data_IF_425003964144
#
_entry.id   IF_425003964144
#
_cell.length_a   1.000
_cell.length_b   1.000
_cell.length_c   1.000
_cell.angle_alpha   90.00
_cell.angle_beta   90.00
_cell.angle_gamma   90.00
#
_symmetry.space_group_name_H-M   'P 1'
#
loop_
_entity.id
_entity.type
_entity.pdbx_description
1 polymer ?
#
# COMPACT_ATOMS: atom_id res chain seq x y z
N UNK A 1 -46.49 -23.38 6.83
CA UNK A 1 -45.28 -23.56 7.77
C UNK A 1 -44.41 -22.53 6.91
N UNK A 2 -44.19 -21.45 7.43
CA UNK A 2 -43.40 -20.21 7.08
C UNK A 2 -41.93 -20.82 7.35
N UNK A 3 -41.33 -20.95 6.41
CA UNK A 3 -39.52 -21.11 6.06
C UNK A 3 -39.41 -19.55 7.21
N UNK A 4 -38.71 -19.76 8.02
CA UNK A 4 -37.39 -18.37 8.74
C UNK A 4 -36.90 -18.56 7.50
N UNK A 5 -36.84 -17.93 6.39
CA UNK A 5 -35.83 -17.51 6.12
C UNK A 5 -34.43 -17.23 6.66
N UNK A 6 -33.45 -17.91 7.24
CA UNK A 6 -32.75 -17.73 8.01
C UNK A 6 -31.51 -16.60 7.17
N UNK A 7 -31.05 -15.08 7.52
CA UNK A 7 -30.81 -13.85 6.68
C UNK A 7 -28.82 -14.17 7.51
N UNK A 8 -28.47 -14.35 6.23
CA UNK A 8 -26.97 -14.08 6.54
C UNK A 8 -26.51 -12.76 7.34
N UNK A 9 -25.22 -13.08 7.91
CA UNK A 9 -25.05 -11.56 8.30
C UNK A 9 -24.81 -10.38 7.47
N UNK A 10 -23.92 -10.71 6.45
CA UNK A 10 -23.98 -10.43 5.10
C UNK A 10 -25.17 -9.68 4.39
N UNK A 11 -26.39 -10.08 4.45
CA UNK A 11 -27.44 -9.65 3.94
C UNK A 11 -27.59 -8.17 4.59
N UNK A 12 -26.99 -8.42 5.75
CA UNK A 12 -27.18 -6.51 6.71
C UNK A 12 -26.02 -5.62 6.28
N UNK A 13 -26.45 -4.79 5.32
CA UNK A 13 -25.96 -3.36 4.87
C UNK A 13 -25.09 -3.07 6.05
N UNK A 14 -25.34 -2.66 6.96
CA UNK A 14 -24.60 -1.77 8.04
C UNK A 14 -23.56 -2.91 8.64
N UNK A 15 -23.62 -4.10 8.39
CA UNK A 15 -22.60 -5.23 8.79
C UNK A 15 -21.55 -5.25 7.76
N UNK A 16 -21.68 -5.69 6.38
CA UNK A 16 -20.86 -5.35 5.52
C UNK A 16 -20.06 -4.17 5.03
N UNK A 17 -20.65 -3.08 5.30
CA UNK A 17 -19.89 -1.74 5.22
C UNK A 17 -18.83 -1.80 6.46
N UNK A 18 -19.21 -1.99 7.79
CA UNK A 18 -18.49 -2.11 8.69
C UNK A 18 -17.30 -3.11 8.61
N UNK A 19 -17.64 -4.02 8.61
CA UNK A 19 -16.27 -4.96 7.94
C UNK A 19 -15.47 -4.26 7.00
N UNK A 20 -15.88 -3.78 5.80
CA UNK A 20 -15.38 -2.94 4.76
C UNK A 20 -14.56 -2.42 5.37
N UNK A 21 -15.11 -1.27 6.24
CA UNK A 21 -14.56 0.17 6.84
C UNK A 21 -13.14 -0.16 7.65
N UNK A 22 -13.31 -1.47 8.57
CA UNK A 22 -12.43 -1.99 9.25
C UNK A 22 -11.30 -2.33 9.10
N UNK A 23 -11.52 -3.31 7.45
CA UNK A 23 -10.07 -3.82 6.94
C UNK A 23 -9.69 -2.68 5.92
N UNK A 24 -10.29 -1.90 5.33
CA UNK A 24 -9.90 -0.88 4.26
C UNK A 24 -9.21 0.47 5.29
N UNK A 25 -9.40 0.49 6.53
CA UNK A 25 -8.80 1.30 7.62
C UNK A 25 -7.08 0.80 7.87
N UNK A 26 -7.26 -0.48 8.03
CA UNK A 26 -5.76 -1.56 8.24
C UNK A 26 -5.18 -0.88 7.02
N UNK A 27 -5.32 -1.17 5.63
CA UNK A 27 -4.92 -0.60 5.10
C UNK A 27 -4.38 0.79 4.81
N UNK A 28 -5.19 1.39 5.03
CA UNK A 28 -4.71 2.98 4.96
C UNK A 28 -3.76 3.16 5.81
N UNK A 29 -4.04 2.72 7.23
CA UNK A 29 -2.62 2.66 8.11
C UNK A 29 -1.26 1.84 7.32
N UNK A 30 -1.57 1.13 6.53
CA UNK A 30 -0.24 0.31 5.78
C UNK A 30 0.03 0.70 4.74
N UNK A 31 -0.49 1.63 3.74
CA UNK A 31 -0.04 2.59 3.13
C UNK A 31 0.45 3.72 3.71
N UNK A 32 -0.18 4.23 4.45
CA UNK A 32 0.95 5.28 5.45
C UNK A 32 1.98 5.27 5.85
N UNK A 33 2.33 3.87 6.34
CA UNK A 33 3.67 3.58 6.84
C UNK A 33 4.67 3.15 5.37
N UNK A 34 4.03 2.62 4.10
CA UNK A 34 4.97 2.57 3.09
C UNK A 34 5.04 3.46 2.56
N UNK A 35 4.79 4.45 2.73
CA UNK A 35 5.07 5.95 2.55
C UNK A 35 5.54 6.84 2.90
N UNK A 36 5.41 6.96 4.51
CA UNK A 36 5.67 8.16 5.07
C UNK A 36 7.20 8.39 5.64
N UNK A 37 8.12 7.99 4.78
CA UNK A 37 9.47 7.90 4.88
C UNK A 37 9.69 9.02 3.53
N UNK A 38 9.17 8.08 2.28
CA UNK A 38 9.34 9.29 0.96
C UNK A 38 9.18 10.91 0.99
N UNK A 39 8.25 11.57 1.81
CA UNK A 39 8.87 12.90 2.01
C UNK A 39 9.90 13.43 2.57
N UNK A 40 10.78 12.55 3.24
CA UNK A 40 11.48 12.62 4.31
C UNK A 40 12.95 11.99 3.98
N UNK A 41 13.07 11.90 2.61
CA UNK A 41 14.52 11.35 2.08
C UNK A 41 15.52 12.60 1.80
N UNK A 42 14.84 13.79 1.58
CA UNK A 42 16.16 14.93 1.85
C UNK A 42 16.45 14.97 3.35
N UNK A 43 15.78 15.10 4.35
CA UNK A 43 15.96 14.87 5.73
C UNK A 43 17.13 13.93 5.82
N UNK A 44 16.55 12.63 5.29
CA UNK A 44 17.17 11.13 5.63
C UNK A 44 18.74 11.57 5.06
N UNK A 45 19.33 12.05 3.42
CA UNK A 45 20.37 12.19 3.45
C UNK A 45 20.85 13.20 3.39
N UNK A 46 20.25 14.55 4.20
CA UNK A 46 21.54 15.70 4.58
C UNK A 46 22.15 14.94 5.59
N UNK A 47 23.64 16.08 5.68
CA UNK A 47 24.01 15.54 6.64
C UNK A 47 23.91 16.19 8.40
N UNK A 48 24.86 14.92 8.79
CA UNK A 48 24.22 14.86 10.11
C UNK A 48 24.14 16.08 11.39
N UNK A 49 25.30 17.12 10.80
CA UNK A 49 25.73 18.54 11.45
C UNK A 49 24.29 19.33 10.71
N UNK A 50 23.55 19.09 9.78
CA UNK A 50 22.59 20.00 9.41
C UNK A 50 21.41 19.45 9.98
N UNK A 51 21.53 18.28 10.89
CA UNK A 51 20.10 17.97 11.17
C UNK A 51 19.68 16.57 11.08
N UNK A 52 20.18 15.72 9.98
CA UNK A 52 19.96 15.17 8.72
C UNK A 52 20.50 13.68 9.48
N UNK A 53 20.43 12.55 8.49
CA UNK A 53 20.81 10.85 9.06
C UNK A 53 22.07 10.93 8.87
N UNK A 54 22.65 11.32 7.44
CA UNK A 54 24.07 11.21 6.56
C UNK A 54 23.76 10.23 5.90
N UNK A 55 22.66 9.70 5.58
CA UNK A 55 22.52 8.42 4.16
C UNK A 55 22.96 8.87 3.33
N UNK A 56 23.91 8.05 2.50
CA UNK A 56 24.16 8.24 0.98
C UNK A 56 22.54 7.75 -0.18
N UNK A 57 22.93 8.36 -1.00
CA UNK A 57 21.74 8.14 -1.56
C UNK A 57 21.53 6.99 -2.34
N UNK A 58 22.99 5.96 -2.08
CA UNK A 58 22.86 4.64 -2.06
C UNK A 58 21.71 4.40 -1.37
N UNK A 59 21.96 4.74 0.24
CA UNK A 59 21.59 3.84 1.19
C UNK A 59 20.06 4.10 1.52
N UNK A 60 19.91 5.05 0.63
CA UNK A 60 18.18 5.31 0.43
C UNK A 60 17.54 4.63 -0.16
N UNK A 61 18.33 4.68 -1.38
CA UNK A 61 17.67 4.04 -2.84
C UNK A 61 17.99 2.53 -2.38
N UNK A 62 18.45 1.90 -1.67
CA UNK A 62 18.58 0.83 -0.93
C UNK A 62 17.30 0.30 -0.18
N UNK A 63 17.29 1.32 1.06
CA UNK A 63 15.94 1.15 1.78
C UNK A 63 15.03 1.15 0.98
N UNK A 64 14.43 2.17 0.34
CA UNK A 64 13.28 1.89 -0.80
C UNK A 64 12.88 0.71 -1.38
N UNK A 65 14.05 0.45 -2.04
CA UNK A 65 13.70 -1.13 -2.27
C UNK A 65 13.66 -2.17 -1.71
N UNK A 66 14.16 -1.87 -0.47
CA UNK A 66 13.87 -3.14 1.08
C UNK A 66 12.13 -3.38 1.28
N UNK A 67 11.05 -2.88 0.70
CA UNK A 67 10.00 -3.47 0.92
C UNK A 67 9.33 -4.65 0.36
N UNK A 68 10.31 -4.70 -0.90
CA UNK A 68 10.01 -5.89 -2.20
C UNK A 68 11.05 -7.03 -1.66
N UNK A 69 11.96 -7.31 -0.91
CA UNK A 69 13.26 -7.74 -0.60
C UNK A 69 12.44 -9.18 -0.61
N UNK A 70 12.22 -9.49 0.88
CA UNK A 70 11.12 -10.71 1.39
C UNK A 70 10.13 -10.99 0.44
N UNK A 71 9.28 -10.22 -1.03
CA UNK A 71 8.51 -10.62 -1.18
C UNK A 71 8.60 -11.40 -2.85
N UNK A 72 10.17 -10.71 -3.17
CA UNK A 72 10.54 -10.88 -4.37
C UNK A 72 11.50 -12.28 -4.05
N UNK A 73 12.41 -12.07 -3.23
CA UNK A 73 13.72 -13.19 -2.96
C UNK A 73 13.07 -15.02 -2.36
N UNK A 74 12.24 -14.47 -1.38
CA UNK A 74 11.43 -15.62 -0.90
C UNK A 74 9.84 -15.79 -1.40
N UNK A 75 9.24 -15.43 -2.55
CA UNK A 75 7.94 -15.34 -3.35
C UNK A 75 6.90 -15.30 -1.70
N UNK A 76 7.02 -14.41 -0.94
CA UNK A 76 6.27 -14.53 0.19
C UNK A 76 4.52 -13.98 -0.14
N UNK A 77 4.34 -13.75 -1.11
CA UNK A 77 2.89 -13.21 -2.12
C UNK A 77 2.30 -14.84 -2.59
N UNK A 78 2.86 -15.37 -2.60
CA UNK A 78 2.55 -16.68 -3.38
C UNK A 78 2.63 -17.63 -1.99
N UNK A 79 3.43 -17.74 -1.11
CA UNK A 79 3.14 -18.19 -0.08
C UNK A 79 2.22 -18.14 1.12
N UNK A 80 1.77 -16.15 0.90
CA UNK A 80 0.81 -15.73 1.99
C UNK A 80 -0.90 -16.14 1.11
N UNK A 81 -1.13 -16.29 -0.27
CA UNK A 81 -1.91 -16.88 -0.97
C UNK A 81 -2.35 -17.99 -0.35
N UNK A 82 -1.29 -19.11 -0.36
CA UNK A 82 -1.47 -20.56 0.22
C UNK A 82 -1.90 -20.54 1.55
N UNK A 83 -1.33 -19.54 2.39
CA UNK A 83 -1.73 -19.91 3.80
C UNK A 83 -3.52 -18.92 4.15
N UNK A 84 -3.75 -18.04 3.44
CA UNK A 84 -4.88 -17.66 2.97
C UNK A 84 -6.33 -18.38 2.41
N UNK A 85 -5.60 -19.32 1.52
CA UNK A 85 -6.60 -20.54 1.13
C UNK A 85 -6.87 -21.61 1.93
N UNK A 86 -5.50 -21.77 2.67
CA UNK A 86 -5.57 -23.04 4.00
C UNK A 86 -6.05 -22.38 5.11
N UNK A 87 -5.78 -21.54 5.87
CA UNK A 87 -5.74 -20.59 7.03
C UNK A 87 -7.29 -20.10 7.40
N UNK A 88 -7.49 -19.61 6.01
CA UNK A 88 -8.69 -18.41 5.55
C UNK A 88 -7.90 -16.80 6.41
N UNK A 89 -9.30 -16.10 5.91
CA UNK A 89 -9.03 -14.62 6.14
C UNK A 89 -8.49 -14.29 7.85
N UNK A 90 -9.28 -14.90 8.62
CA UNK A 90 -9.21 -14.65 10.02
C UNK A 90 -6.96 -14.95 10.46
N UNK A 91 -6.69 -15.92 10.14
CA UNK A 91 -5.46 -16.10 10.93
C UNK A 91 -4.47 -15.09 9.88
N UNK A 92 -4.69 -15.66 8.37
CA UNK A 92 -4.08 -14.47 7.54
C UNK A 92 -3.95 -12.98 7.66
N UNK A 93 -4.88 -12.54 7.92
CA UNK A 93 -4.89 -11.08 8.09
C UNK A 93 -4.21 -10.80 9.23
N UNK A 94 -4.43 -11.38 10.67
CA UNK A 94 -4.02 -11.12 11.75
C UNK A 94 -2.16 -11.40 11.80
N UNK A 95 -1.91 -12.70 10.91
CA UNK A 95 -0.71 -12.65 10.47
C UNK A 95 0.31 -11.35 9.88
N UNK A 96 -0.96 -11.31 8.59
CA UNK A 96 -0.36 -10.20 8.10
C UNK A 96 -0.20 -9.07 8.97
N UNK A 97 -0.75 -8.75 9.31
CA UNK A 97 -1.38 -7.14 10.44
C UNK A 97 -0.14 -6.75 11.51
N UNK A 98 0.27 -7.91 12.47
CA UNK A 98 1.37 -8.43 13.29
C UNK A 98 2.61 -7.83 12.66
N UNK A 99 2.77 -9.01 11.29
CA UNK A 99 4.32 -8.94 10.80
C UNK A 99 4.31 -7.12 9.91
N UNK A 100 2.71 -6.41 9.49
CA UNK A 100 3.15 -4.88 9.48
C UNK A 100 3.80 -4.19 10.36
N UNK A 101 2.66 -4.29 11.56
CA UNK A 101 3.21 -3.73 12.85
C UNK A 101 4.59 -3.90 13.51
N UNK A 102 5.27 -5.50 13.46
CA UNK A 102 6.83 -5.87 13.76
C UNK A 102 7.72 -5.02 12.86
N UNK A 103 7.20 -5.29 11.46
CA UNK A 103 8.46 -4.14 10.76
C UNK A 103 8.03 -2.61 10.98
N UNK A 104 7.12 -2.24 10.97
CA UNK A 104 7.26 -0.56 11.22
C UNK A 104 7.46 -0.37 12.28
N UNK A 105 7.30 -0.70 13.68
CA UNK A 105 8.03 -0.88 14.66
C UNK A 105 9.97 -0.69 14.34
N UNK A 106 10.09 -1.62 14.24
CA UNK A 106 11.53 -1.74 13.83
C UNK A 106 12.32 -0.85 13.24
N UNK A 107 11.34 -0.41 11.81
CA UNK A 107 11.88 0.87 11.22
C UNK A 107 11.42 2.06 11.56
N UNK A 108 10.50 1.96 12.74
CA UNK A 108 10.94 3.16 13.89
C UNK A 108 11.73 2.94 14.59
N UNK A 109 12.62 1.91 15.24
CA UNK A 109 13.26 2.10 16.24
C UNK A 109 15.09 2.52 15.79
N UNK A 110 14.87 1.94 14.41
CA UNK A 110 16.17 2.05 13.19
C UNK A 110 15.93 3.53 13.38
N UNK A 111 15.25 4.25 13.23
CA UNK A 111 15.83 5.85 12.79
C UNK A 111 15.26 6.71 13.62
N UNK A 112 15.06 6.02 15.09
CA UNK A 112 15.05 6.86 16.39
C UNK A 112 16.34 7.46 16.98
N UNK A 113 16.68 7.94 17.88
CA UNK A 113 17.81 8.35 18.87
C UNK A 113 18.19 7.63 19.43
N UNK A 114 17.68 5.97 19.81
CA UNK A 114 17.78 5.20 20.84
C UNK A 114 18.47 4.04 19.65
N UNK A 115 18.75 4.21 18.39
CA UNK A 115 19.35 3.30 17.74
C UNK A 115 21.02 3.62 18.22
N UNK A 116 21.81 2.73 18.05
CA UNK A 116 23.16 3.07 18.13
C UNK A 116 24.19 3.37 16.95
N UNK A 117 24.75 4.64 17.19
CA UNK A 117 25.19 5.48 15.77
C UNK A 117 26.62 4.70 15.68
N UNK A 118 27.08 5.07 14.47
CA UNK A 118 28.61 4.30 13.75
C UNK A 118 28.60 3.39 13.37
N UNK A 119 27.67 2.20 13.79
CA UNK A 119 28.05 1.04 12.88
C UNK A 119 27.80 0.89 11.19
N UNK A 120 28.53 0.24 10.68
CA UNK A 120 28.64 0.05 9.19
C UNK A 120 28.72 -1.41 8.89
N UNK A 121 28.18 -1.75 8.01
CA UNK A 121 28.03 -3.15 7.99
C UNK A 121 27.50 -3.55 6.15
N UNK A 122 28.82 -4.10 5.44
CA UNK A 122 29.25 -3.66 3.59
C UNK A 122 29.11 -2.90 3.00
N UNK A 123 29.71 -1.94 3.79
CA UNK A 123 30.20 -0.49 3.30
C UNK A 123 28.74 0.47 3.50
N UNK A 124 27.85 0.20 4.23
CA UNK A 124 26.93 0.80 4.21
C UNK A 124 26.48 0.87 6.11
N UNK A 125 25.76 2.07 6.59
CA UNK A 125 25.06 2.43 7.39
C UNK A 125 24.09 1.13 8.29
N UNK A 126 24.56 0.31 9.21
CA UNK A 126 23.94 -0.66 9.90
C UNK A 126 22.35 -0.25 10.32
N UNK A 127 22.50 0.99 10.24
CA UNK A 127 21.15 1.71 10.80
C UNK A 127 20.19 1.71 9.24
N UNK A 128 20.66 1.70 8.40
CA UNK A 128 19.93 1.41 7.18
C UNK A 128 19.24 -0.12 6.91
N UNK A 129 20.58 -0.79 7.24
CA UNK A 129 20.01 -2.32 7.23
C UNK A 129 19.01 -2.79 8.11
N UNK A 130 18.96 -2.17 9.35
CA UNK A 130 17.79 -2.86 10.49
C UNK A 130 16.67 -1.91 9.61
N UNK A 131 16.44 -0.55 9.19
CA UNK A 131 15.67 -0.01 8.64
C UNK A 131 14.94 -0.44 7.38
N UNK A 132 15.56 -0.95 6.67
CA UNK A 132 15.50 -1.77 5.38
C UNK A 132 14.60 -3.18 5.53
N UNK A 133 15.25 -3.74 6.72
CA UNK A 133 14.62 -5.42 7.20
C UNK A 133 13.54 -4.77 8.18
N UNK A 134 13.04 -3.94 8.61
CA UNK A 134 11.83 -3.50 9.29
C UNK A 134 10.74 -3.33 7.87
N UNK A 135 11.37 -2.41 6.74
CA UNK A 135 10.52 -2.57 5.57
C UNK A 135 10.35 -3.09 4.90
N UNK A 136 11.47 -4.27 4.93
CA UNK A 136 10.92 -5.89 3.69
C UNK A 136 9.91 -6.83 4.76
N UNK A 137 10.03 -6.80 5.95
CA UNK A 137 9.02 -7.56 7.31
C UNK A 137 7.42 -6.62 7.02
N UNK A 138 7.38 -5.60 6.91
CA UNK A 138 6.23 -5.06 7.08
C UNK A 138 5.59 -4.61 5.48
N UNK A 139 6.75 -4.99 4.55
CA UNK A 139 6.40 -5.25 2.56
C UNK A 139 5.17 -6.34 2.98
N UNK A 140 6.15 -7.67 3.02
CA UNK A 140 5.36 -8.85 3.14
C UNK A 140 4.28 -8.97 4.35
N UNK A 141 4.27 -8.40 4.92
CA UNK A 141 2.43 -8.44 5.75
C UNK A 141 2.03 -7.92 5.12
N UNK A 142 2.03 -6.19 3.76
CA UNK A 142 1.46 -5.33 3.55
C UNK A 142 0.80 -5.59 2.36
N UNK A 143 1.61 -6.86 1.81
CA UNK A 143 1.13 -7.85 0.29
C UNK A 143 -0.52 -8.69 0.86
N UNK A 144 0.31 -9.75 1.45
CA UNK A 144 -0.17 -10.86 2.26
C UNK A 144 -1.74 -9.51 2.83
N UNK A 145 -1.23 -8.81 3.48
CA UNK A 145 -2.51 -8.18 3.91
C UNK A 145 -4.21 -7.63 3.11
N UNK A 146 -2.97 -6.95 1.86
CA UNK A 146 -4.16 -6.94 0.67
C UNK A 146 -4.74 -7.84 -0.30
N UNK A 147 -4.27 -9.18 -0.43
CA UNK A 147 -4.99 -10.05 -0.79
C UNK A 147 -5.68 -10.64 -0.21
N UNK A 148 -5.82 -10.56 1.40
CA UNK A 148 -6.39 -10.62 2.65
C UNK A 148 -8.07 -10.37 2.61
N UNK A 149 -7.83 -8.73 2.25
CA UNK A 149 -8.32 -7.62 2.50
C UNK A 149 -9.24 -7.90 1.31
N UNK A 150 -8.95 -8.27 -0.12
CA UNK A 150 -9.66 -8.13 -1.04
C UNK A 150 -10.71 -9.61 -0.78
N UNK A 151 -10.20 -10.89 -0.54
CA UNK A 151 -10.92 -11.75 -0.33
C UNK A 151 -11.78 -11.56 0.70
N UNK A 152 -12.01 -10.73 2.02
CA UNK A 152 -12.53 -10.21 3.12
C UNK A 152 -13.63 -9.89 2.14
N UNK A 153 -13.41 -8.51 1.22
CA UNK A 153 -14.68 -7.75 0.79
C UNK A 153 -15.38 -8.85 -0.15
N UNK A 154 -14.83 -9.30 -1.23
CA UNK A 154 -15.57 -10.72 -1.84
C UNK A 154 -16.51 -11.79 -1.10
N UNK A 155 -15.74 -11.99 -0.21
CA UNK A 155 -16.88 -12.54 1.13
C UNK A 155 -18.04 -12.25 1.72
N UNK A 156 -17.71 -10.60 1.87
CA UNK A 156 -18.90 -10.06 2.38
C UNK A 156 -20.01 -9.52 1.24
N UNK A 157 -19.30 -9.56 0.05
CA UNK A 157 -19.99 -8.35 -0.56
C UNK A 157 -20.93 -9.41 -1.91
N UNK A 158 -20.78 -10.22 -1.83
CA UNK A 158 -20.81 -11.15 -3.15
C UNK A 158 -22.36 -11.08 -3.07
N UNK A 159 -23.10 -10.81 -4.43
CA UNK A 159 -24.32 -10.54 -4.63
C UNK A 159 -24.80 -9.37 -4.26
N UNK A 160 -23.96 -8.31 -3.55
CA UNK A 160 -24.29 -6.93 -3.49
C UNK A 160 -23.53 -6.52 -4.21
N UNK A 161 -23.18 -4.82 -3.85
CA UNK A 161 -22.35 -3.74 -3.82
C UNK A 161 -20.56 -4.34 -4.49
N UNK A 162 -20.33 -5.35 -4.63
CA UNK A 162 -18.64 -5.89 -4.78
C UNK A 162 -17.65 -4.51 -5.50
N UNK A 163 -17.86 -4.15 -6.44
CA UNK A 163 -17.08 -3.37 -7.18
C UNK A 163 -16.62 -2.00 -6.49
N UNK A 164 -17.73 -1.53 -5.91
CA UNK A 164 -18.07 -0.23 -4.91
C UNK A 164 -16.75 -0.40 -3.88
N UNK A 165 -17.13 -1.37 -3.34
CA UNK A 165 -16.90 -1.76 -2.10
C UNK A 165 -15.13 -1.99 -2.44
N UNK A 166 -14.44 -2.57 -3.19
CA UNK A 166 -13.62 -2.86 -3.67
C UNK A 166 -12.76 -1.46 -4.46
N UNK A 167 -13.60 -0.38 -5.27
CA UNK A 167 -13.06 0.73 -5.33
C UNK A 167 -12.84 1.78 -3.90
N UNK A 168 -13.47 1.82 -2.55
CA UNK A 168 -13.83 2.63 -1.75
C UNK A 168 -12.52 2.07 -0.83
N UNK A 169 -12.09 0.48 -0.91
CA UNK A 169 -10.73 -0.01 -0.13
C UNK A 169 -10.00 0.41 -0.45
N UNK A 170 -9.47 0.69 -1.87
CA UNK A 170 -8.55 1.18 -3.09
C UNK A 170 -8.55 2.85 -2.84
N UNK A 171 -9.35 3.38 -2.78
CA UNK A 171 -9.82 4.88 -2.45
C UNK A 171 -9.06 4.88 -0.73
N UNK A 172 -9.09 4.34 0.26
CA UNK A 172 -9.05 4.82 1.63
C UNK A 172 -7.76 4.33 1.38
N UNK A 173 -6.84 3.28 0.68
CA UNK A 173 -5.54 2.96 0.72
C UNK A 173 -4.68 4.15 0.07
N UNK A 174 -5.30 4.44 -0.89
CA UNK A 174 -4.62 5.86 -1.66
C UNK A 174 -4.42 6.98 -0.81
N UNK A 175 -5.61 7.99 0.18
CA UNK A 175 -5.36 8.38 1.40
C UNK A 175 -4.60 8.20 2.59
N UNK A 176 -4.10 7.09 2.78
CA UNK A 176 -2.94 6.60 3.46
C UNK A 176 -1.62 7.06 3.03
N UNK A 177 -1.48 7.09 1.91
CA UNK A 177 -0.26 7.29 0.69
C UNK A 177 -0.65 8.62 0.63
N UNK A 178 -1.43 9.86 0.21
CA UNK A 178 -1.51 10.84 0.54
C UNK A 178 -1.10 11.44 1.89
N UNK A 179 -2.12 11.26 2.90
CA UNK A 179 -1.30 11.58 4.28
C UNK A 179 -0.29 11.42 4.76
N UNK A 180 0.38 10.42 4.56
CA UNK A 180 1.48 10.26 4.12
C UNK A 180 2.94 11.32 3.69
N UNK A 181 2.45 11.51 2.36
CA UNK A 181 3.33 12.44 1.77
C UNK A 181 2.87 13.82 2.25
N UNK A 182 1.96 13.98 2.70
CA UNK A 182 1.39 15.18 3.51
C UNK A 182 1.49 15.66 5.01
N UNK A 183 1.46 14.91 5.49
CA UNK A 183 1.49 15.00 7.03
C UNK A 183 3.21 14.56 7.56
N UNK A 184 3.38 13.91 7.21
CA UNK A 184 4.83 13.33 7.71
C UNK A 184 5.89 14.46 7.50
N UNK A 185 6.44 15.13 6.56
CA UNK A 185 7.41 16.65 6.96
C UNK A 185 6.71 17.19 8.19
N UNK A 186 5.66 17.77 8.31
CA UNK A 186 5.07 18.75 8.68
C UNK A 186 5.15 18.16 10.31
N UNK A 187 5.20 16.90 10.60
CA UNK A 187 5.12 16.27 12.05
C UNK A 187 6.62 15.97 12.30
N UNK A 188 7.50 15.60 10.89
CA UNK A 188 9.01 15.41 11.54
C UNK A 188 9.59 16.93 12.03
N UNK A 189 8.75 18.07 11.19
CA UNK A 189 9.55 19.58 11.74
C UNK A 189 8.65 19.90 12.84
N UNK A 190 7.49 19.80 13.32
CA UNK A 190 7.23 19.78 14.57
C UNK A 190 7.59 19.34 15.17
N UNK A 191 8.22 18.27 15.39
CA UNK A 191 8.72 17.39 16.40
C UNK A 191 10.03 17.40 16.83
N UNK A 192 11.03 17.36 15.88
CA UNK A 192 11.93 17.94 15.19
C UNK A 192 13.21 16.32 14.89
N UNK A 193 12.74 15.39 14.27
CA UNK A 193 13.11 14.15 13.45
C UNK A 193 12.09 13.35 12.92
N UNK A 194 12.92 12.39 12.18
CA UNK A 194 12.47 11.70 11.17
C UNK A 194 11.54 10.30 12.21
N UNK A 195 12.05 9.93 13.09
CA UNK A 195 11.26 9.21 13.97
C UNK A 195 10.16 9.00 13.92
N UNK A 196 9.53 10.41 14.44
CA UNK A 196 8.26 10.70 14.87
C UNK A 196 7.04 10.18 13.73
N UNK A 197 7.07 10.76 12.64
CA UNK A 197 5.85 10.16 11.99
C UNK A 197 5.69 8.54 11.52
N UNK A 198 7.22 8.18 11.68
CA UNK A 198 7.09 6.71 11.47
C UNK A 198 6.67 6.11 12.45
N UNK A 199 6.74 6.52 13.95
CA UNK A 199 6.16 6.12 15.67
C UNK A 199 4.69 6.35 15.35
N UNK A 200 4.35 7.62 14.74
CA UNK A 200 2.97 7.66 14.54
C UNK A 200 2.20 6.97 13.56
N UNK A 201 2.47 6.43 12.33
CA UNK A 201 2.07 5.73 11.28
C UNK A 201 2.34 3.94 12.06
N UNK A 202 3.20 3.47 12.93
CA UNK A 202 3.01 2.48 13.34
C UNK A 202 2.18 1.95 14.81
N UNK A 203 1.70 3.39 15.47
CA UNK A 203 1.06 3.07 16.61
C UNK A 203 -0.56 3.39 15.89
N UNK A 204 -0.94 3.95 14.30
CA UNK A 204 -1.93 3.97 13.98
C UNK A 204 -2.01 2.47 13.48
N UNK A 205 -1.19 2.15 12.90
CA UNK A 205 -0.78 0.70 12.50
C UNK A 205 -1.37 -0.54 13.64
N UNK A 206 -1.37 -0.27 14.72
CA UNK A 206 -1.51 -1.44 15.99
C UNK A 206 -3.04 -0.63 16.16
N UNK A 207 -3.08 0.00 16.14
CA UNK A 207 -5.01 0.49 16.19
C UNK A 207 -5.89 -0.32 15.28
N UNK A 208 -4.92 -0.31 13.71
CA UNK A 208 -5.50 -0.96 12.60
C UNK A 208 -5.54 -2.73 12.83
N UNK A 209 -4.27 -3.39 13.72
CA UNK A 209 -4.47 -4.63 14.29
C UNK A 209 -5.91 -5.31 15.23
N UNK A 210 -5.83 -4.08 15.58
CA UNK A 210 -6.85 -3.82 17.06
C UNK A 210 -8.30 -4.09 16.44
N UNK A 211 -8.15 -3.30 15.24
CA UNK A 211 -9.51 -3.24 14.72
C UNK A 211 -9.89 -4.35 14.15
N UNK A 212 -8.84 -5.24 13.45
CA UNK A 212 -8.59 -6.15 12.53
C UNK A 212 -9.15 -7.51 13.45
N UNK A 213 -8.57 -7.25 14.33
CA UNK A 213 -9.39 -8.68 15.40
C UNK A 213 -10.78 -8.52 15.97
N UNK A 214 -11.32 -6.86 15.68
CA UNK A 214 -12.27 -6.75 16.05
C UNK A 214 -13.39 -7.54 14.69
N UNK A 215 -12.72 -7.26 13.81
CA UNK A 215 -13.32 -7.76 12.78
C UNK A 215 -13.53 -9.31 12.52
N UNK A 216 -12.67 -9.78 13.23
CA UNK A 216 -12.03 -11.32 13.33
C UNK A 216 -13.23 -12.12 14.24
N UNK A 217 -13.79 -11.09 14.93
CA UNK A 217 -15.16 -11.44 15.62
C UNK A 217 -16.65 -11.27 14.84
N UNK A 218 -16.60 -10.55 13.82
CA UNK A 218 -17.64 -10.33 13.61
C UNK A 218 -17.03 -11.55 11.85
N UNK A 219 -16.13 -11.50 11.83
CA UNK A 219 -16.61 -12.87 10.23
C UNK A 219 -16.57 -14.37 10.55
N UNK A 220 -16.21 -14.30 12.23
CA UNK A 220 -16.69 -15.71 12.98
C UNK A 220 -18.33 -16.38 13.42
N UNK A 221 -18.95 -14.64 13.50
CA UNK A 221 -20.50 -14.92 13.55
C UNK A 221 -20.95 -14.97 12.16
N UNK A 222 -20.42 -14.37 10.98
CA UNK A 222 -20.44 -14.62 9.40
C UNK A 222 -20.87 -16.01 9.50
N UNK A 223 -19.95 -17.20 9.77
CA UNK A 223 -19.47 -17.99 9.07
C UNK A 223 -20.67 -18.88 9.77
N UNK A 224 -20.95 -18.84 11.67
CA UNK A 224 -21.93 -19.28 12.04
C UNK A 224 -23.05 -19.08 11.52
N UNK A 225 -23.44 -18.03 10.65
CA UNK A 225 -25.00 -17.43 10.16
C UNK A 225 -24.76 -18.37 8.57
N UNK A 226 -23.50 -18.42 7.73
CA UNK A 226 -23.65 -19.19 6.90
C UNK A 226 -23.88 -20.43 6.91
N UNK A 227 -23.21 -21.39 7.84
CA UNK A 227 -23.10 -22.38 8.32
C UNK A 227 -24.80 -23.14 8.63
N UNK A 228 -25.72 -22.26 9.38
CA UNK A 228 -27.11 -22.58 9.30
C UNK A 228 -27.62 -22.51 8.27
N UNK A 229 -27.63 -21.82 7.28
CA UNK A 229 -28.21 -21.62 6.25
C UNK A 229 -28.00 -22.98 4.79
N UNK A 230 -26.75 -23.34 5.21
CA UNK A 230 -26.36 -24.62 4.34
C UNK A 230 -25.76 -23.52 2.94
N UNK A 231 -24.67 -23.25 2.84
CA UNK A 231 -23.18 -22.59 1.75
C UNK A 231 -22.32 -24.03 1.57
N UNK A 232 -22.04 -23.70 0.01
CA UNK A 232 -21.15 -24.60 -0.31
C UNK A 232 -19.79 -24.19 -0.21
N UNK A 233 -18.54 -25.35 0.21
CA UNK A 233 -17.32 -25.10 -0.04
C UNK A 233 -16.67 -24.08 -1.30
N UNK A 234 -15.79 -23.52 -0.95
CA UNK A 234 -15.01 -22.64 -1.94
C UNK A 234 -14.32 -23.90 -2.37
N UNK A 235 -13.43 -24.04 -3.67
CA UNK A 235 -13.00 -25.27 -4.10
C UNK A 235 -11.69 -24.73 -3.69
N UNK A 236 -10.51 -25.32 -2.80
CA UNK A 236 -9.10 -24.87 -2.41
C UNK A 236 -8.51 -24.43 -3.87
N UNK A 237 -7.08 -23.77 -3.45
CA UNK A 237 -6.54 -23.37 -4.39
C UNK A 237 -5.12 -24.96 -4.67
N UNK A 238 -5.07 -25.67 -5.58
CA UNK A 238 -4.51 -26.80 -6.71
C UNK A 238 -3.53 -26.22 -7.26
N UNK A 239 -2.41 -26.89 -7.11
CA UNK A 239 -1.16 -26.96 -7.93
C UNK A 239 -1.27 -26.78 -9.03
N UNK A 240 -2.17 -27.41 -9.69
CA UNK A 240 -2.19 -27.70 -10.82
C UNK A 240 -2.56 -26.44 -12.03
N UNK A 241 -3.38 -25.30 -10.86
CA UNK A 241 -4.01 -24.01 -11.49
C UNK A 241 -2.62 -23.00 -11.91
N UNK A 242 -1.43 -23.17 -11.36
CA UNK A 242 -0.44 -22.65 -11.30
C UNK A 242 -0.12 -23.07 -13.05
N UNK A 243 -0.05 -24.16 -13.40
CA UNK A 243 0.47 -24.77 -14.87
C UNK A 243 -0.02 -23.73 -15.89
N UNK A 244 -1.59 -23.86 -15.69
CA UNK A 244 -2.72 -22.49 -16.82
C UNK A 244 -2.87 -21.60 -16.61
N UNK A 245 -2.37 -20.64 -15.92
CA UNK A 245 -1.83 -19.49 -15.52
C UNK A 245 -0.79 -19.11 -15.86
N UNK A 246 0.65 -19.87 -15.95
CA UNK A 246 1.78 -19.72 -16.28
C UNK A 246 1.82 -19.98 -18.01
N UNK A 247 0.92 -20.39 -18.57
CA UNK A 247 0.83 -20.82 -20.10
C UNK A 247 -0.07 -19.88 -20.55
N UNK A 248 -0.66 -19.22 -20.16
CA UNK A 248 -1.59 -18.25 -20.54
C UNK A 248 -1.02 -17.05 -20.77
N UNK A 249 -1.03 -16.63 -22.27
CA UNK A 249 -0.44 -15.82 -23.25
C UNK A 249 -1.07 -14.08 -22.72
N UNK A 250 -2.20 -14.70 -22.31
CA UNK A 250 -3.03 -13.17 -21.86
C UNK A 250 -2.31 -12.91 -20.51
N UNK A 251 -2.42 -13.74 -19.52
CA UNK A 251 -1.56 -13.23 -18.46
C UNK A 251 -0.36 -12.74 -18.35
N UNK A 252 0.68 -13.26 -19.12
CA UNK A 252 1.93 -12.58 -19.64
C UNK A 252 2.06 -11.07 -20.01
N UNK A 253 0.87 -11.05 -20.62
CA UNK A 253 1.28 -9.45 -21.57
C UNK A 253 0.23 -8.77 -20.05
N UNK A 254 -0.45 -8.82 -19.22
CA UNK A 254 -1.38 -8.00 -18.56
C UNK A 254 -0.07 -7.87 -17.31
N UNK A 255 0.56 -9.06 -16.59
CA UNK A 255 1.27 -8.76 -16.20
C UNK A 255 2.71 -8.39 -17.09
N UNK A 256 2.89 -8.01 -17.94
CA UNK A 256 4.34 -7.44 -18.03
C UNK A 256 3.52 -6.07 -18.66
N UNK A 257 2.38 -5.42 -18.46
CA UNK A 257 2.16 -4.17 -18.78
C UNK A 257 1.59 -3.74 -17.08
N UNK A 258 1.36 -4.42 -16.43
CA UNK A 258 1.53 -4.36 -14.95
C UNK A 258 2.50 -3.89 -14.32
N UNK A 259 4.05 -4.45 -14.22
CA UNK A 259 5.38 -4.49 -14.32
C UNK A 259 5.95 -3.15 -14.48
N UNK A 260 5.83 -2.99 -15.85
CA UNK A 260 6.31 -1.49 -16.65
C UNK A 260 5.50 -0.36 -16.01
N UNK A 261 4.20 -0.65 -15.64
CA UNK A 261 3.54 0.97 -15.44
C UNK A 261 3.92 1.03 -14.57
N UNK A 262 4.11 -0.18 -12.75
CA UNK A 262 3.87 -0.12 -11.67
C UNK A 262 5.66 0.54 -11.32
N UNK A 263 6.80 0.09 -12.43
CA UNK A 263 7.87 0.18 -12.10
C UNK A 263 8.10 1.97 -12.81
N UNK A 264 7.33 2.88 -12.99
CA UNK A 264 6.90 4.13 -13.34
C UNK A 264 6.66 4.86 -12.01
N UNK A 265 5.51 4.22 -11.50
CA UNK A 265 5.07 5.03 -10.38
C UNK A 265 5.77 5.14 -8.95
N UNK A 266 6.01 3.58 -8.78
CA UNK A 266 6.53 3.37 -7.55
C UNK A 266 7.58 4.04 -7.26
N UNK A 267 8.33 3.86 -8.05
CA UNK A 267 10.23 4.30 -7.88
C UNK A 267 10.07 6.25 -7.81
N UNK A 268 9.01 6.86 -8.97
CA UNK A 268 9.05 8.11 -9.52
C UNK A 268 8.33 8.57 -7.70
N UNK A 269 7.36 7.84 -7.11
CA UNK A 269 6.47 8.34 -5.56
C UNK A 269 7.77 8.89 -4.63
N UNK A 270 8.77 7.48 -4.88
CA UNK A 270 9.52 7.58 -3.83
C UNK A 270 10.67 8.72 -4.00
N UNK A 271 10.77 9.32 -4.73
CA UNK A 271 11.95 10.15 -5.38
C UNK A 271 11.29 11.60 -5.48
N UNK A 272 9.58 11.84 -5.60
CA UNK A 272 9.00 12.75 -6.33
C UNK A 272 9.46 13.37 -5.33
N UNK A 273 9.44 13.91 -4.02
CA UNK A 273 9.30 14.87 -2.82
C UNK A 273 10.81 15.90 -2.96
N UNK A 274 11.54 14.70 -3.31
CA UNK A 274 13.04 15.50 -3.26
C UNK A 274 12.99 15.84 -5.01
N UNK A 275 12.48 15.63 -6.10
CA UNK A 275 12.43 16.41 -7.27
C UNK A 275 11.84 17.43 -7.19
N UNK A 276 10.98 17.89 -6.32
CA UNK A 276 10.18 19.24 -6.17
C UNK A 276 11.50 19.95 -5.31
N UNK A 277 11.98 19.33 -4.35
CA UNK A 277 12.67 20.14 -3.62
C UNK A 277 14.43 21.02 -4.78
N UNK A 278 14.83 19.59 -5.39
CA UNK A 278 16.42 19.76 -6.02
C UNK A 278 15.72 20.52 -7.80
N UNK A 279 14.48 20.24 -8.02
CA UNK A 279 14.43 21.01 -9.41
C UNK A 279 14.06 22.08 -9.26
N UNK A 280 12.80 21.91 -8.50
CA UNK A 280 11.95 23.23 -8.65
C UNK A 280 11.99 24.27 -8.22
N UNK A 281 12.94 23.89 -6.60
CA UNK A 281 12.67 24.67 -5.35
C UNK A 281 11.66 25.02 -4.47
N UNK A 282 10.99 23.81 -4.31
CA UNK A 282 10.03 24.12 -3.74
C UNK A 282 10.68 24.08 -2.17
N UNK A 283 9.72 24.77 -1.34
CA UNK A 283 10.23 24.25 0.15
C UNK A 283 9.83 22.72 0.78
N UNK A 284 11.09 22.79 1.54
CA UNK A 284 11.26 21.11 2.18
C UNK A 284 9.48 20.68 2.96
N UNK A 285 8.86 21.69 3.06
CA UNK A 285 7.75 21.40 4.08
C UNK A 285 6.08 21.17 3.22
N UNK A 286 6.60 22.02 2.22
CA UNK A 286 5.89 22.10 1.08
C UNK A 286 6.10 20.81 -0.12
N UNK A 287 7.16 20.46 -0.21
CA UNK A 287 7.37 19.87 -1.70
C UNK A 287 6.84 18.27 -1.46
N UNK A 288 5.74 17.68 -0.28
CA UNK A 288 5.35 16.35 -0.30
C UNK A 288 3.84 16.96 -1.07
N UNK A 289 3.49 18.17 -0.85
CA UNK A 289 2.08 18.47 -0.95
C UNK A 289 1.74 17.85 -2.68
N UNK A 290 2.83 18.72 -3.93
CA UNK A 290 2.39 18.04 -5.05
C UNK A 290 2.49 16.43 -5.35
N UNK A 291 3.47 15.42 -5.18
CA UNK A 291 3.61 14.83 -5.42
C UNK A 291 1.92 13.85 -5.03
N UNK A 292 1.43 13.97 -3.06
CA UNK A 292 0.23 13.76 -2.87
C UNK A 292 -0.83 14.06 -3.67
N UNK A 293 -0.83 14.75 -4.64
CA UNK A 293 -1.84 15.14 -5.71
C UNK A 293 -2.37 13.92 -6.22
N UNK A 294 -0.91 13.16 -6.66
CA UNK A 294 -1.50 11.54 -7.77
C UNK A 294 -2.12 10.79 -6.81
N UNK A 295 -1.91 10.13 -5.66
CA UNK A 295 -2.83 9.31 -4.85
C UNK A 295 -3.96 10.04 -4.39
N UNK A 296 -4.01 11.41 -3.78
CA UNK A 296 -5.13 12.10 -4.26
C UNK A 296 -6.19 12.19 -5.12
N UNK A 297 -5.58 12.28 -6.78
CA UNK A 297 -6.62 12.60 -7.94
C UNK A 297 -7.14 11.08 -7.80
N UNK A 298 -6.44 9.87 -7.62
CA UNK A 298 -6.46 8.30 -8.06
C UNK A 298 -8.28 8.16 -7.25
N UNK A 299 -8.49 8.96 -6.10
CA UNK A 299 -9.41 8.60 -5.36
C UNK A 299 -10.65 8.85 -6.03
N UNK A 300 -10.94 10.04 -7.27
CA UNK A 300 -11.74 10.58 -7.91
C UNK A 300 -11.92 9.79 -8.95
N UNK A 301 -10.62 9.29 -10.18
CA UNK A 301 -10.63 9.26 -11.34
C UNK A 301 -10.49 7.58 -11.23
N UNK A 302 -9.91 6.76 -10.26
CA UNK A 302 -10.74 5.31 -10.51
C UNK A 302 -12.04 4.59 -10.82
N UNK A 303 -13.25 5.17 -9.55
CA UNK A 303 -15.00 5.40 -9.86
C UNK A 303 -14.88 5.57 -11.23
N UNK A 304 -14.08 6.92 -12.10
CA UNK A 304 -14.67 7.59 -12.95
C UNK A 304 -14.00 6.73 -14.24
N UNK A 305 -13.21 6.24 -14.13
CA UNK A 305 -12.25 5.28 -15.25
C UNK A 305 -13.39 4.00 -15.03
N UNK A 306 -13.46 3.56 -13.61
CA UNK A 306 -14.69 2.07 -13.71
C UNK A 306 -15.96 2.33 -14.73
N UNK A 307 -16.30 3.55 -14.59
CA UNK A 307 -18.08 3.57 -15.01
C UNK A 307 -17.65 4.24 -16.12
N UNK A 308 -16.52 4.41 -17.07
CA UNK A 308 -16.73 4.29 -18.53
C UNK A 308 -16.41 3.27 -18.93
N UNK A 309 -15.06 2.31 -18.16
CA UNK A 309 -14.99 0.86 -18.89
C UNK A 309 -16.13 0.25 -18.81
N UNK A 310 -16.94 0.41 -17.25
CA UNK A 310 -18.19 -0.27 -17.52
C UNK A 310 -19.59 -0.18 -18.72
N UNK A 311 -19.24 1.22 -19.19
CA UNK A 311 -20.22 1.49 -20.41
C UNK A 311 -19.93 1.29 -21.53
N UNK A 312 -18.61 1.43 -22.15
CA UNK A 312 -18.06 1.05 -23.29
C UNK A 312 -16.59 0.18 -23.60
N UNK A 313 -16.93 -0.83 -22.69
CA UNK A 313 -15.96 -2.04 -22.77
C UNK A 313 -14.62 -2.24 -23.52
N UNK A 314 -14.12 -0.64 -23.24
CA UNK A 314 -13.08 -0.79 -23.99
C UNK A 314 -11.57 -0.38 -22.96
N UNK A 315 -11.46 -1.85 -22.36
CA UNK A 315 -10.30 -2.09 -21.93
C UNK A 315 -9.25 -1.51 -22.01
N UNK A 316 -8.32 -1.92 -23.06
CA UNK A 316 -7.41 -2.33 -23.99
C UNK A 316 -6.94 -0.91 -24.22
N UNK A 317 -7.44 -0.46 -25.08
CA UNK A 317 -7.50 1.51 -25.47
C UNK A 317 -7.29 2.29 -24.21
N UNK A 318 -8.06 2.08 -22.92
CA UNK A 318 -7.71 2.67 -21.49
C UNK A 318 -6.69 2.44 -21.32
N UNK A 319 -6.18 1.42 -21.30
CA UNK A 319 -4.49 0.96 -20.36
C UNK A 319 -3.60 1.36 -21.51
N UNK A 320 -3.94 1.43 -22.90
CA UNK A 320 -2.93 2.26 -23.88
C UNK A 320 -3.04 3.80 -23.63
N UNK A 321 -4.23 4.09 -23.34
CA UNK A 321 -3.84 5.83 -23.20
C UNK A 321 -3.41 6.06 -21.92
N UNK A 322 -3.62 5.44 -20.72
CA UNK A 322 -2.93 5.15 -19.42
C UNK A 322 -1.36 5.50 -19.78
N UNK A 323 -1.02 4.52 -20.12
CA UNK A 323 0.78 3.85 -20.59
C UNK A 323 1.12 5.36 -21.32
N UNK A 324 0.70 5.57 -22.20
CA UNK A 324 0.71 6.83 -22.92
C UNK A 324 1.23 8.29 -22.38
N UNK A 325 0.05 8.24 -21.59
CA UNK A 325 -0.52 9.94 -20.21
C UNK A 325 1.12 9.37 -19.56
N UNK A 326 1.57 8.03 -18.38
CA UNK A 326 2.63 8.03 -17.90
C UNK A 326 3.78 8.51 -18.65
N UNK A 327 3.92 7.96 -19.94
CA UNK A 327 5.41 8.16 -20.55
C UNK A 327 5.75 9.95 -20.80
N UNK A 328 4.53 10.36 -21.11
CA UNK A 328 4.14 11.76 -21.56
C UNK A 328 4.95 12.43 -20.23
N UNK A 329 4.21 12.50 -19.08
CA UNK A 329 4.66 12.84 -17.63
C UNK A 329 5.82 12.71 -17.48
N UNK A 330 6.57 11.45 -17.70
CA UNK A 330 7.97 11.39 -17.40
C UNK A 330 8.54 11.74 -18.36
N UNK A 331 8.67 12.00 -19.69
CA UNK A 331 9.63 13.03 -20.51
C UNK A 331 9.54 14.42 -20.04
N UNK A 332 8.12 14.62 -19.85
CA UNK A 332 7.88 16.38 -19.36
C UNK A 332 8.95 16.37 -17.98
N UNK A 333 8.83 15.52 -17.17
CA UNK A 333 10.20 15.66 -15.82
C UNK A 333 11.37 15.66 -15.83
N UNK A 334 11.55 14.81 -17.23
CA UNK A 334 13.05 14.97 -17.59
C UNK A 334 13.73 16.28 -18.57
N UNK A 335 12.48 16.98 -18.78
CA UNK A 335 12.89 17.97 -19.65
C UNK A 335 13.50 19.36 -18.53
N UNK A 336 13.93 20.23 -19.06
CA UNK A 336 14.81 21.26 -18.04
C UNK A 336 13.78 22.40 -17.68
N UNK A 337 12.44 21.87 -17.29
CA UNK A 337 11.16 23.07 -17.87
C UNK A 337 11.56 22.77 -16.02
N UNK A 338 11.64 24.18 -15.14
CA UNK A 338 11.52 24.23 -13.63
C UNK A 338 10.26 24.99 -13.42
N UNK A 339 9.22 24.79 -13.52
CA UNK A 339 8.06 25.26 -13.21
C UNK A 339 7.33 24.66 -12.55
N UNK A 340 6.98 25.25 -11.00
CA UNK A 340 6.35 24.42 -10.15
C UNK A 340 5.12 23.81 -10.37
N UNK A 341 4.38 25.05 -11.22
CA UNK A 341 2.71 24.98 -12.23
C UNK A 341 2.58 24.05 -12.46
N UNK A 342 4.12 23.69 -13.45
CA UNK A 342 3.67 22.58 -14.57
C UNK A 342 3.84 21.10 -13.82
N UNK A 343 4.56 21.27 -12.85
CA UNK A 343 5.24 20.17 -11.70
C UNK A 343 3.51 19.69 -11.27
N UNK A 344 2.46 20.54 -10.65
CA UNK A 344 1.13 20.19 -10.31
C UNK A 344 0.55 19.87 -11.16
N UNK A 345 0.41 20.24 -12.48
CA UNK A 345 -0.15 20.29 -13.86
C UNK A 345 -0.20 18.22 -13.91
N UNK A 346 1.36 18.04 -14.36
CA UNK A 346 1.59 16.81 -14.60
C UNK A 346 1.38 15.56 -13.51
N UNK A 347 1.17 16.04 -12.31
CA UNK A 347 1.10 15.31 -11.20
C UNK A 347 -0.80 14.76 -11.22
N UNK A 348 -1.34 15.94 -12.12
CA UNK A 348 -2.78 15.80 -11.54
C UNK A 348 -2.99 14.88 -13.62
N UNK A 349 -2.55 14.40 -13.84
CA UNK A 349 -2.83 13.67 -15.34
C UNK A 349 -2.63 12.49 -14.99
#
# INVERSE_FOLDING_TARGET
MTETIKRKLSDSSAARWTAMLIVSFTMMCGDFITDVMSPLGDMLTRSVVDGGMGWTPTEYGWFSGAYSWLNIFLLMLLFGGIILDKMGVRFTGVMACGLMVGGALLKAYAVSPLFPEGGMLFGFKTQMWMAGLGFAIFGMGAEICGITVSKVIVKWFTGHELALALGLQVAMARLGTAAALFFSPRIAAAWGGISYPVFFGALALCIGLLAYLVYCVMDRRLDQSIAAAQGEEEEGFKLSDIKFVVTNKGFWLIALLCLMFYAGVFPFLKFATKLMIFKYGVDANMAGLIPAMLPFGTIFLTPLFGSIYDKYGKGATLMIIGSCLLTFVHVMFALPINSWVLAIVLMLI
#
